data_IF_065146413676
#
_entry.id   IF_065146413676
#
_cell.length_a   1.000
_cell.length_b   1.000
_cell.length_c   1.000
_cell.angle_alpha   90.00
_cell.angle_beta   90.00
_cell.angle_gamma   90.00
#
_symmetry.space_group_name_H-M   'P 1'
#
loop_
_entity.id
_entity.type
_entity.pdbx_description
1 polymer ?
#
# COMPACT_ATOMS: atom_id res chain seq x y z
N UNK A 1 -5.04 59.77 -34.23
CA UNK A 1 -6.63 60.21 -33.50
C UNK A 1 -7.16 58.93 -33.22
N UNK A 2 -7.29 58.52 -32.15
CA UNK A 2 -8.58 58.69 -30.80
C UNK A 2 -9.18 57.31 -30.79
N UNK A 3 -8.84 56.87 -29.54
CA UNK A 3 -9.90 56.09 -28.39
C UNK A 3 -10.50 54.96 -28.66
N UNK A 4 -10.21 53.49 -27.96
CA UNK A 4 -10.43 53.08 -26.61
C UNK A 4 -12.37 52.43 -26.93
N UNK A 5 -12.36 51.63 -26.41
CA UNK A 5 -13.89 51.20 -25.67
C UNK A 5 -13.44 49.67 -26.42
N UNK A 6 -13.15 48.48 -25.15
CA UNK A 6 -13.73 48.12 -24.02
C UNK A 6 -14.71 47.31 -24.01
N UNK A 7 -15.16 45.66 -24.06
CA UNK A 7 -16.10 44.56 -23.33
C UNK A 7 -17.52 44.79 -24.04
N UNK A 8 -17.73 43.39 -24.13
CA UNK A 8 -18.96 42.68 -23.80
C UNK A 8 -19.72 40.88 -23.88
N UNK A 9 -18.63 40.33 -23.12
CA UNK A 9 -19.31 39.16 -23.39
C UNK A 9 -19.63 38.84 -21.85
N UNK A 10 -21.81 39.02 -21.98
CA UNK A 10 -22.43 38.85 -21.53
C UNK A 10 -22.78 37.48 -21.87
N UNK A 11 -22.24 36.74 -20.44
CA UNK A 11 -23.09 35.59 -20.12
C UNK A 11 -23.97 35.79 -18.76
N UNK A 12 -25.04 36.23 -19.42
CA UNK A 12 -26.31 36.07 -17.66
C UNK A 12 -26.62 34.35 -17.38
N UNK A 13 -26.23 34.24 -16.47
CA UNK A 13 -26.84 33.21 -15.85
C UNK A 13 -27.33 33.72 -14.53
N UNK A 14 -28.60 34.22 -14.35
CA UNK A 14 -28.73 34.09 -13.53
C UNK A 14 -30.37 33.22 -13.31
N UNK A 15 -29.86 32.53 -12.88
CA UNK A 15 -30.68 31.22 -12.32
C UNK A 15 -30.54 30.79 -10.95
N UNK A 16 -30.76 32.22 -9.95
CA UNK A 16 -30.85 31.83 -8.25
C UNK A 16 -32.43 30.73 -8.57
N UNK A 17 -32.27 29.44 -8.43
CA UNK A 17 -33.00 28.71 -7.98
C UNK A 17 -31.92 28.39 -6.41
N UNK A 18 -31.87 28.59 -5.83
CA UNK A 18 -31.46 28.01 -4.48
C UNK A 18 -32.12 26.62 -4.29
N UNK A 19 -32.16 25.71 -4.60
CA UNK A 19 -32.00 24.51 -3.82
C UNK A 19 -30.48 23.61 -3.23
N UNK A 20 -30.18 23.89 -2.43
CA UNK A 20 -28.94 23.41 -1.61
C UNK A 20 -29.30 21.79 -2.29
N UNK A 21 -28.29 21.71 -3.50
CA UNK A 21 -27.83 20.32 -3.94
C UNK A 21 -27.94 19.49 -3.11
N UNK A 22 -28.27 18.22 -2.96
CA UNK A 22 -27.56 17.35 -1.93
C UNK A 22 -26.04 16.88 -1.97
N UNK A 23 -25.93 16.20 -0.75
CA UNK A 23 -24.13 15.84 -1.54
C UNK A 23 -23.98 15.12 -2.49
N UNK A 24 -24.60 14.37 -2.69
CA UNK A 24 -24.85 13.30 -4.31
C UNK A 24 -24.51 14.29 -5.63
N UNK A 25 -25.27 15.18 -5.52
CA UNK A 25 -25.10 16.31 -6.67
C UNK A 25 -23.87 17.32 -6.68
N UNK A 26 -23.46 17.64 -5.34
CA UNK A 26 -22.42 18.66 -4.94
C UNK A 26 -21.32 18.03 -5.13
N UNK A 27 -21.02 16.41 -4.87
CA UNK A 27 -19.50 16.00 -4.54
C UNK A 27 -19.42 14.78 -5.48
N UNK A 28 -18.85 14.62 -6.70
CA UNK A 28 -18.37 13.72 -7.57
C UNK A 28 -17.47 12.94 -7.26
N UNK A 29 -17.47 11.50 -7.01
CA UNK A 29 -16.30 10.85 -7.17
C UNK A 29 -16.06 10.51 -8.75
N UNK A 30 -14.41 11.16 -8.40
CA UNK A 30 -13.85 10.53 -9.38
C UNK A 30 -12.67 9.67 -9.14
N UNK A 31 -12.01 8.75 -10.23
CA UNK A 31 -11.22 7.61 -9.73
C UNK A 31 -10.21 7.24 -8.87
N UNK A 32 -9.99 8.64 -7.77
CA UNK A 32 -9.06 8.54 -7.02
C UNK A 32 -9.60 9.54 -5.61
N UNK A 33 -10.39 10.85 -6.13
CA UNK A 33 -10.50 11.75 -5.32
C UNK A 33 -12.01 12.17 -5.65
N UNK A 34 -12.41 12.98 -4.40
CA UNK A 34 -13.85 13.41 -4.25
C UNK A 34 -14.44 14.91 -4.56
N UNK A 35 -14.65 15.48 -5.64
CA UNK A 35 -14.73 16.89 -6.42
C UNK A 35 -15.85 17.64 -5.85
N UNK A 36 -15.47 18.56 -5.18
CA UNK A 36 -16.81 19.52 -4.96
C UNK A 36 -16.91 20.40 -6.12
N UNK A 37 -18.21 20.37 -7.06
CA UNK A 37 -18.59 20.98 -7.74
C UNK A 37 -18.83 22.38 -7.55
N UNK A 38 -18.66 22.91 -6.18
CA UNK A 38 -19.11 24.41 -6.35
C UNK A 38 -18.24 25.08 -5.59
N UNK A 39 -16.99 24.55 -5.31
CA UNK A 39 -15.60 25.21 -4.84
C UNK A 39 -14.67 24.39 -5.39
N UNK A 40 -15.22 23.45 -6.03
CA UNK A 40 -13.80 22.82 -6.78
C UNK A 40 -12.47 22.24 -5.88
N UNK A 41 -12.72 22.10 -4.62
CA UNK A 41 -11.36 21.34 -3.83
C UNK A 41 -11.68 19.93 -4.69
N UNK A 42 -10.69 19.32 -4.13
CA UNK A 42 -10.27 17.56 -4.43
C UNK A 42 -10.36 17.25 -2.92
N UNK A 43 -10.80 16.38 -2.58
CA UNK A 43 -10.82 15.53 -1.67
C UNK A 43 -9.96 14.17 -1.74
N UNK A 44 -8.37 14.26 -1.93
CA UNK A 44 -7.87 13.05 -1.97
C UNK A 44 -7.38 12.49 -0.36
N UNK A 45 -7.97 11.10 -0.24
CA UNK A 45 -7.11 10.30 1.17
C UNK A 45 -5.79 9.11 0.53
N UNK A 46 -5.05 9.68 1.57
CA UNK A 46 -3.79 9.16 0.92
C UNK A 46 -3.28 7.95 2.15
N UNK A 47 -3.78 8.54 3.56
CA UNK A 47 -3.56 8.02 4.82
C UNK A 47 -4.74 7.05 5.05
N UNK A 48 -4.27 6.02 6.43
CA UNK A 48 -5.78 5.92 7.20
C UNK A 48 -6.72 7.05 8.21
N UNK A 49 -7.99 7.26 7.67
CA UNK A 49 -8.98 8.81 8.75
C UNK A 49 -8.33 9.85 8.04
N UNK A 50 -7.49 10.08 7.24
CA UNK A 50 -7.12 11.22 6.67
C UNK A 50 -7.26 11.27 5.58
N UNK A 51 -7.71 13.15 5.06
CA UNK A 51 -8.28 13.26 3.85
C UNK A 51 -7.01 14.45 3.43
N UNK A 52 -6.41 14.90 2.40
CA UNK A 52 -5.96 15.74 1.94
C UNK A 52 -6.95 16.71 1.03
N UNK A 53 -7.35 17.55 1.33
CA UNK A 53 -7.98 18.59 0.58
C UNK A 53 -7.11 19.84 -0.15
N UNK A 54 -6.97 19.31 -1.64
CA UNK A 54 -6.58 20.60 -2.07
C UNK A 54 -7.50 21.71 -3.03
N UNK A 55 -6.80 23.16 -2.43
CA UNK A 55 -7.87 23.99 -2.78
C UNK A 55 -7.82 24.33 -3.91
N UNK A 56 -8.68 25.26 -4.84
CA UNK A 56 -8.30 25.68 -6.39
C UNK A 56 -6.73 26.93 -6.34
N UNK A 57 -6.63 27.14 -4.90
CA UNK A 57 -5.64 27.85 -5.37
C UNK A 57 -4.24 27.20 -5.14
N UNK A 58 -4.44 25.80 -4.97
CA UNK A 58 -3.09 24.85 -5.18
C UNK A 58 -2.69 25.02 -3.42
N UNK A 59 -3.57 25.39 -2.48
CA UNK A 59 -2.95 24.78 -1.27
C UNK A 59 -3.57 24.01 -0.35
N UNK A 60 -2.88 23.39 0.32
CA UNK A 60 -3.37 21.73 0.45
C UNK A 60 -3.66 21.75 2.47
N UNK A 61 -4.63 21.30 3.12
CA UNK A 61 -4.63 20.85 4.16
C UNK A 61 -5.19 19.48 4.19
N UNK A 62 -4.96 19.22 5.77
CA UNK A 62 -5.39 17.32 5.93
C UNK A 62 -6.36 17.42 7.07
N UNK A 63 -6.81 16.62 6.84
CA UNK A 63 -8.42 16.75 7.43
C UNK A 63 -8.63 15.54 8.03
N UNK A 64 -8.82 14.94 9.17
CA UNK A 64 -9.68 13.91 9.77
C UNK A 64 -10.66 13.61 8.50
N UNK A 65 -11.28 12.09 8.45
CA UNK A 65 -12.51 12.07 7.34
C UNK A 65 -13.40 12.24 8.10
N UNK A 66 -13.66 12.27 9.29
CA UNK A 66 -15.14 12.60 10.22
C UNK A 66 -15.54 13.74 9.70
N UNK A 67 -14.39 14.87 9.27
CA UNK A 67 -14.62 16.39 9.43
C UNK A 67 -14.94 16.60 7.73
N UNK A 68 -14.49 15.22 7.30
CA UNK A 68 -14.94 15.23 5.40
C UNK A 68 -16.72 15.87 5.02
N UNK A 69 -17.23 16.94 4.46
CA UNK A 69 -18.54 17.66 4.25
C UNK A 69 -19.44 16.53 3.59
N UNK A 70 -18.99 15.29 3.36
CA UNK A 70 -19.23 14.47 2.76
C UNK A 70 -19.45 13.29 3.52
N UNK A 71 -19.02 12.90 4.66
CA UNK A 71 -19.04 11.98 6.15
C UNK A 71 -19.99 11.91 6.48
N UNK A 72 -20.67 10.41 6.26
CA UNK A 72 -21.72 9.44 6.71
C UNK A 72 -22.91 9.70 5.63
N UNK A 73 -22.52 10.01 4.58
CA UNK A 73 -23.15 9.97 3.06
C UNK A 73 -23.03 8.47 2.28
N UNK A 74 -23.95 8.23 1.75
CA UNK A 74 -23.16 6.90 0.47
C UNK A 74 -22.31 7.41 -0.40
N UNK A 75 -21.47 8.32 -0.27
CA UNK A 75 -20.63 8.83 -1.36
C UNK A 75 -19.49 8.64 -0.25
N UNK A 76 -19.65 9.04 0.81
CA UNK A 76 -18.22 8.34 2.00
C UNK A 76 -18.07 6.72 1.95
N UNK A 77 -19.06 5.63 2.08
CA UNK A 77 -19.08 5.02 2.14
C UNK A 77 -18.50 3.90 0.59
N UNK A 78 -18.78 4.32 -0.34
CA UNK A 78 -18.61 3.80 -1.63
C UNK A 78 -17.27 4.37 -1.45
N UNK A 79 -16.44 5.72 -1.28
CA UNK A 79 -15.22 6.04 -1.42
C UNK A 79 -14.41 5.21 -0.18
N UNK A 80 -14.85 4.87 0.70
CA UNK A 80 -14.36 4.20 1.93
C UNK A 80 -13.76 2.65 1.12
N UNK A 81 -14.91 2.04 0.99
CA UNK A 81 -14.93 0.76 0.46
C UNK A 81 -13.14 1.00 -0.66
N UNK A 82 -13.70 1.42 -1.57
CA UNK A 82 -12.59 1.57 -2.88
C UNK A 82 -11.35 1.52 -2.06
N UNK A 83 -10.69 2.58 -1.46
CA UNK A 83 -9.88 2.90 -0.38
C UNK A 83 -9.62 1.54 0.32
N UNK A 84 -9.93 1.09 0.97
CA UNK A 84 -10.03 0.06 1.67
C UNK A 84 -9.20 -0.98 0.84
N UNK A 85 -9.79 -1.37 -0.46
CA UNK A 85 -9.46 -2.27 -1.47
C UNK A 85 -7.76 -1.51 -2.15
N UNK A 86 -7.81 -0.27 -2.22
CA UNK A 86 -6.97 0.21 -2.77
C UNK A 86 -5.78 0.15 -1.75
N UNK A 87 -5.73 0.79 -0.65
CA UNK A 87 -4.60 0.71 0.38
C UNK A 87 -3.95 -0.96 0.58
N UNK A 88 -5.29 -2.05 0.64
CA UNK A 88 -5.48 -3.38 0.35
C UNK A 88 -4.16 -4.20 -0.62
N UNK A 89 -4.46 -3.39 -1.77
CA UNK A 89 -3.60 -3.78 -2.93
C UNK A 89 -2.06 -2.78 -2.37
N UNK A 90 -2.00 -1.83 -2.20
CA UNK A 90 -0.57 -1.56 -1.94
C UNK A 90 -0.14 -2.08 -0.37
N UNK A 91 -0.94 -2.52 0.50
CA UNK A 91 0.12 -3.23 1.23
C UNK A 91 0.49 -4.06 0.76
N UNK A 92 -0.04 -5.16 0.27
CA UNK A 92 0.14 -6.34 -0.46
C UNK A 92 1.40 -6.46 -1.03
N UNK A 93 1.33 -5.35 -2.31
CA UNK A 93 2.29 -5.08 -3.23
C UNK A 93 3.72 -4.44 -2.62
N UNK A 94 3.83 -3.84 -1.26
CA UNK A 94 4.93 -3.14 -0.57
C UNK A 94 5.56 -4.48 -0.14
N UNK A 95 4.63 -5.77 0.78
CA UNK A 95 4.87 -6.83 0.94
C UNK A 95 5.65 -7.60 0.73
N UNK A 96 5.23 -7.85 -0.72
CA UNK A 96 5.84 -8.80 -2.04
C UNK A 96 7.54 -7.86 -2.29
N UNK A 97 7.36 -6.82 -2.42
CA UNK A 97 8.48 -6.19 -2.63
C UNK A 97 9.50 -6.19 -1.86
N UNK A 98 8.96 -5.98 -0.52
CA UNK A 98 9.74 -6.53 0.62
C UNK A 98 10.78 -7.33 0.70
N UNK A 99 9.47 -8.38 0.33
CA UNK A 99 9.99 -10.49 0.45
C UNK A 99 11.50 -10.48 -0.50
N UNK A 100 10.81 -9.75 -1.52
CA UNK A 100 11.93 -9.71 -3.26
C UNK A 100 12.92 -9.31 -2.56
N UNK A 101 12.76 -7.73 -2.30
CA UNK A 101 14.57 -7.62 -1.56
C UNK A 101 15.11 -8.27 -0.48
N UNK A 102 14.44 -9.17 0.55
CA UNK A 102 14.90 -9.55 1.39
C UNK A 102 15.61 -10.84 0.54
N UNK A 103 14.88 -11.45 -0.15
CA UNK A 103 15.36 -12.92 -0.97
C UNK A 103 16.98 -12.54 -1.63
N UNK A 104 16.68 -11.54 -2.31
CA UNK A 104 18.07 -10.79 -2.86
C UNK A 104 19.00 -10.45 -2.41
N UNK A 105 19.09 -9.71 -1.38
CA UNK A 105 19.97 -10.00 -0.34
C UNK A 105 20.35 -11.03 0.43
N UNK A 106 19.66 -11.90 0.70
CA UNK A 106 20.13 -13.54 0.72
C UNK A 106 20.88 -13.96 -0.44
N UNK A 107 20.31 -14.16 -1.63
CA UNK A 107 21.18 -14.60 -2.87
C UNK A 107 22.39 -14.15 -2.83
N UNK A 108 22.34 -12.50 -2.67
CA UNK A 108 23.58 -11.99 -2.53
C UNK A 108 24.86 -12.28 -1.49
N UNK A 109 24.41 -12.61 -0.44
CA UNK A 109 25.45 -12.84 0.52
C UNK A 109 25.94 -13.97 0.41
N UNK A 110 25.14 -15.20 -0.73
CA UNK A 110 25.98 -16.59 -0.27
C UNK A 110 25.87 -17.18 -2.11
N UNK A 111 26.11 -15.81 -2.99
CA UNK A 111 26.39 -16.05 -4.42
C UNK A 111 27.71 -16.66 -4.61
N UNK A 112 28.65 -16.35 -4.10
CA UNK A 112 29.90 -17.04 -4.45
C UNK A 112 30.25 -18.13 -3.68
N UNK A 113 29.32 -18.52 -2.82
CA UNK A 113 29.48 -19.80 -2.21
C UNK A 113 28.89 -21.17 -3.08
N UNK A 114 29.94 -22.26 -3.11
CA UNK A 114 28.74 -22.98 -3.80
C UNK A 114 27.38 -23.97 -3.16
N UNK A 115 26.69 -24.99 -3.12
CA UNK A 115 25.80 -25.38 -2.66
C UNK A 115 26.31 -26.68 -1.55
N UNK A 116 27.20 -27.62 -1.74
CA UNK A 116 27.98 -27.89 -1.03
C UNK A 116 28.49 -27.35 -0.13
N UNK A 117 29.26 -25.93 -0.21
CA UNK A 117 30.04 -25.15 1.06
C UNK A 117 29.24 -24.47 1.78
N UNK A 118 28.58 -23.89 0.81
CA UNK A 118 27.19 -23.66 2.10
C UNK A 118 26.30 -24.70 3.26
N UNK A 119 25.78 -25.69 2.72
CA UNK A 119 25.64 -26.94 3.91
C UNK A 119 26.64 -27.39 4.32
N UNK A 120 27.35 -27.31 4.10
CA UNK A 120 28.96 -27.47 5.43
C UNK A 120 29.29 -26.79 6.04
N UNK A 121 28.74 -25.63 6.07
CA UNK A 121 29.20 -24.25 6.84
C UNK A 121 27.74 -24.25 7.23
N UNK A 122 26.67 -24.62 7.33
CA UNK A 122 25.26 -24.78 7.86
C UNK A 122 25.46 -25.95 8.59
N UNK A 123 25.88 -26.94 8.58
CA UNK A 123 26.77 -28.47 9.36
C UNK A 123 27.28 -28.24 9.99
N UNK A 124 28.44 -27.36 10.66
CA UNK A 124 29.40 -26.78 11.14
C UNK A 124 29.18 -25.99 11.86
N UNK A 125 28.06 -25.11 11.60
CA UNK A 125 27.74 -23.93 12.31
C UNK A 125 26.60 -24.42 12.96
N UNK A 126 25.24 -25.18 12.92
CA UNK A 126 24.99 -25.97 13.18
C UNK A 126 25.89 -26.43 14.61
N UNK A 127 26.61 -27.29 15.14
CA UNK A 127 27.54 -27.88 15.61
C UNK A 127 28.18 -27.18 16.68
N UNK A 128 28.43 -26.01 16.58
CA UNK A 128 29.04 -24.65 16.56
C UNK A 128 28.17 -24.02 17.57
N UNK A 129 26.75 -24.05 17.22
CA UNK A 129 25.72 -23.53 18.35
C UNK A 129 26.06 -22.10 17.31
N UNK A 130 26.26 -21.83 16.43
CA UNK A 130 25.79 -20.25 16.32
C UNK A 130 24.19 -19.58 15.77
N UNK A 131 24.12 -18.37 15.98
CA UNK A 131 23.16 -17.75 15.79
C UNK A 131 21.93 -18.22 15.20
N UNK A 132 20.77 -18.82 15.78
CA UNK A 132 19.49 -19.75 14.81
C UNK A 132 18.98 -18.57 13.84
N UNK A 133 19.06 -17.65 14.16
CA UNK A 133 18.83 -16.08 12.28
C UNK A 133 19.92 -16.87 11.59
N UNK A 134 20.91 -17.07 12.03
CA UNK A 134 22.17 -17.18 10.64
C UNK A 134 21.52 -18.92 10.19
N UNK A 135 21.34 -19.98 11.22
CA UNK A 135 21.42 -21.10 10.74
C UNK A 135 20.14 -21.40 9.69
N UNK A 136 19.12 -20.52 9.85
CA UNK A 136 17.71 -20.29 9.63
C UNK A 136 18.00 -19.44 7.99
N UNK A 137 18.46 -18.44 8.27
CA UNK A 137 19.17 -18.02 6.52
C UNK A 137 19.96 -18.93 5.39
N UNK A 138 20.76 -19.69 6.39
CA UNK A 138 21.67 -20.39 5.32
C UNK A 138 20.59 -21.51 4.88
N UNK A 139 19.71 -21.97 5.94
CA UNK A 139 18.81 -22.73 5.38
C UNK A 139 17.31 -22.61 4.21
N UNK A 140 17.66 -21.19 4.74
CA UNK A 140 16.55 -20.60 3.46
C UNK A 140 17.14 -20.51 1.92
N UNK A 141 18.18 -20.15 2.20
CA UNK A 141 19.28 -20.23 0.40
C UNK A 141 19.25 -21.36 0.26
N UNK A 142 19.55 -22.41 1.08
CA UNK A 142 19.65 -24.12 0.91
C UNK A 142 18.21 -24.34 0.26
N UNK A 143 17.25 -24.05 0.17
CA UNK A 143 16.06 -24.36 -0.15
C UNK A 143 15.59 -23.49 -1.33
N UNK A 144 15.98 -22.64 -1.64
CA UNK A 144 16.11 -21.71 -2.68
C UNK A 144 16.36 -22.46 -4.11
N UNK A 145 17.87 -22.94 -3.60
CA UNK A 145 18.75 -23.77 -4.03
C UNK A 145 18.02 -25.05 -4.94
N UNK A 146 17.61 -25.52 -3.98
CA UNK A 146 16.49 -26.99 -4.14
C UNK A 146 17.96 -28.20 -3.68
N UNK A 147 18.53 -27.62 -2.69
CA UNK A 147 19.31 -28.56 -2.10
C UNK A 147 18.76 -29.17 -0.79
N UNK A 148 18.15 -28.44 -0.11
CA UNK A 148 17.16 -29.16 1.07
C UNK A 148 15.58 -28.94 0.95
N UNK A 149 14.72 -29.75 0.97
CA UNK A 149 13.49 -29.41 0.93
C UNK A 149 12.90 -28.63 1.94
N UNK A 150 11.48 -27.68 1.83
CA UNK A 150 10.95 -26.95 3.03
C UNK A 150 10.65 -27.93 4.46
N UNK A 151 10.45 -29.19 3.65
CA UNK A 151 9.64 -30.49 4.65
C UNK A 151 11.20 -31.03 5.66
N UNK A 152 12.28 -30.87 5.01
CA UNK A 152 13.33 -31.27 5.37
C UNK A 152 14.22 -30.33 6.47
N UNK A 153 14.01 -29.11 6.28
CA UNK A 153 14.66 -28.06 7.25
C UNK A 153 13.95 -27.92 8.68
N UNK A 154 13.21 -28.10 9.08
CA UNK A 154 13.00 -28.51 10.56
C UNK A 154 13.99 -29.36 11.23
N UNK A 155 13.87 -30.17 10.54
CA UNK A 155 14.65 -31.69 11.02
C UNK A 155 15.97 -31.06 11.46
N UNK A 156 16.32 -30.42 10.04
CA UNK A 156 17.81 -30.18 9.96
C UNK A 156 18.34 -28.95 11.18
N UNK A 157 17.40 -28.13 11.43
CA UNK A 157 17.21 -27.31 12.26
C UNK A 157 16.95 -27.89 14.01
N UNK A 158 16.69 -28.65 13.83
CA UNK A 158 16.17 -29.57 15.07
C UNK A 158 15.02 -28.60 16.14
N UNK A 159 14.35 -28.20 14.97
CA UNK A 159 12.93 -27.35 15.78
C UNK A 159 11.39 -27.98 15.01
N UNK A 160 10.42 -27.91 16.17
CA UNK A 160 9.48 -28.33 15.51
C UNK A 160 8.78 -27.82 14.28
N UNK A 161 8.14 -28.21 13.27
CA UNK A 161 8.07 -27.43 12.07
C UNK A 161 6.78 -26.62 12.45
N UNK A 162 6.50 -26.87 13.01
CA UNK A 162 4.92 -25.87 13.57
C UNK A 162 5.49 -24.09 13.55
N UNK A 163 6.63 -24.44 14.46
CA UNK A 163 7.72 -23.07 14.71
C UNK A 163 8.42 -22.37 13.31
N UNK A 164 8.07 -23.11 12.13
CA UNK A 164 9.17 -22.80 10.90
C UNK A 164 7.92 -22.50 9.59
N UNK A 165 8.03 -20.92 9.29
CA UNK A 165 7.50 -21.03 7.79
C UNK A 165 8.35 -19.96 7.26
N UNK A 166 9.07 -21.01 6.33
CA UNK A 166 10.23 -19.88 5.66
C UNK A 166 9.25 -19.94 4.39
N UNK A 167 8.33 -20.05 3.81
CA UNK A 167 7.47 -19.18 3.12
C UNK A 167 7.06 -17.87 3.84
N UNK A 168 7.49 -16.47 3.25
CA UNK A 168 6.32 -15.24 3.72
C UNK A 168 5.28 -15.74 3.02
N UNK A 169 4.35 -16.47 3.81
CA UNK A 169 2.75 -16.29 3.16
C UNK A 169 2.37 -14.79 3.47
N UNK A 170 1.56 -14.42 2.75
CA UNK A 170 0.91 -13.45 2.40
C UNK A 170 -0.24 -13.74 2.82
N UNK A 171 -0.74 -14.09 4.01
CA UNK A 171 -2.14 -14.69 4.57
C UNK A 171 -2.98 -13.45 3.52
N UNK A 172 -3.68 -13.12 2.73
CA UNK A 172 -4.77 -12.52 2.14
C UNK A 172 -5.99 -12.35 3.14
N UNK A 173 -5.88 -11.33 4.17
CA UNK A 173 -6.95 -11.38 5.26
C UNK A 173 -8.04 -11.55 4.76
N UNK A 174 -8.61 -12.68 5.42
CA UNK A 174 -10.32 -12.97 5.30
C UNK A 174 -11.26 -11.92 5.22
N UNK A 175 -11.37 -11.76 4.05
CA UNK A 175 -13.08 -11.07 3.97
C UNK A 175 -14.31 -11.66 4.58
N UNK A 176 -14.24 -10.72 5.87
CA UNK A 176 -15.92 -11.04 6.52
C UNK A 176 -16.85 -10.14 6.34
#
# INVERSE_FOLDING_TARGET
>A
MKKAIIFIGTIIILTSCSKEKSVEERYLYEVDKVVDIETGDEYIMEEENEIIVVHTDGSKEIIPIEEAPFYGSTLSEDYLRYLEEKMRERKDKLLEEKKNEIKAMRRSRYASISDEELLKQFQKGHQEGIEMSRQMDMIAELIERGVVSSEEAPDLLEISPELIDFEIEIEKPIDN
#
